data_IF_238099598513
#
_entry.id   IF_238099598513
#
_cell.length_a   1.000
_cell.length_b   1.000
_cell.length_c   1.000
_cell.angle_alpha   90.00
_cell.angle_beta   90.00
_cell.angle_gamma   90.00
#
_symmetry.space_group_name_H-M   'P 1'
#
loop_
_entity.id
_entity.type
_entity.pdbx_description
1 polymer ?
#
# COMPACT_ATOMS: atom_id res chain seq x y z
N UNK A 1 42.85 -25.25 28.79
CA UNK A 1 41.45 -25.23 27.85
C UNK A 1 40.40 -24.47 28.32
N UNK A 2 40.48 -23.71 27.85
CA UNK A 2 40.19 -23.39 26.17
C UNK A 2 38.83 -23.93 25.55
N UNK A 3 37.96 -23.59 25.70
CA UNK A 3 37.00 -22.82 24.58
C UNK A 3 36.25 -21.92 24.88
N UNK A 4 36.43 -20.83 24.69
CA UNK A 4 35.19 -19.55 25.04
C UNK A 4 34.89 -19.44 23.43
N UNK A 5 33.09 -19.77 23.37
CA UNK A 5 32.39 -19.56 22.25
C UNK A 5 32.43 -18.71 21.43
N UNK A 6 33.01 -18.29 20.28
CA UNK A 6 32.32 -17.19 19.37
C UNK A 6 31.46 -17.29 18.74
N UNK A 7 30.43 -16.12 19.82
CA UNK A 7 29.57 -15.77 19.02
C UNK A 7 29.68 -15.52 17.48
N UNK A 8 29.07 -16.18 17.12
CA UNK A 8 29.51 -15.18 15.32
C UNK A 8 28.75 -13.82 15.05
N UNK A 9 29.66 -13.23 14.64
CA UNK A 9 28.92 -11.94 14.96
C UNK A 9 29.05 -11.59 13.28
N UNK A 10 27.66 -12.47 13.35
CA UNK A 10 27.44 -11.81 11.85
C UNK A 10 27.13 -10.44 12.09
N UNK A 11 27.51 -9.47 11.16
CA UNK A 11 27.49 -8.02 10.39
C UNK A 11 26.05 -7.79 10.68
N UNK A 12 25.19 -7.13 11.65
CA UNK A 12 23.77 -6.84 11.67
C UNK A 12 23.66 -5.70 10.09
N UNK A 13 22.53 -6.06 9.45
CA UNK A 13 22.61 -5.98 7.92
C UNK A 13 22.24 -4.22 8.72
N UNK A 14 22.92 -3.35 7.70
CA UNK A 14 22.76 -2.29 7.89
C UNK A 14 21.24 -1.64 7.80
N UNK A 15 20.54 -0.97 8.86
CA UNK A 15 19.46 -0.73 9.16
C UNK A 15 19.00 0.73 9.26
N UNK A 16 17.82 1.59 8.13
CA UNK A 16 17.80 2.81 8.33
C UNK A 16 16.42 2.71 8.51
N UNK A 17 15.78 4.02 9.64
CA UNK A 17 14.58 4.32 9.70
C UNK A 17 13.82 5.61 9.10
N UNK A 18 12.89 5.32 8.38
CA UNK A 18 12.62 7.11 7.69
C UNK A 18 11.19 7.29 7.70
N UNK A 19 10.52 7.98 7.52
CA UNK A 19 9.01 8.33 7.42
C UNK A 19 8.46 7.95 5.77
N UNK A 20 7.56 7.21 6.07
CA UNK A 20 6.63 6.79 4.56
C UNK A 20 6.01 8.06 3.80
N UNK A 21 6.66 8.31 2.67
CA UNK A 21 5.94 9.08 1.80
C UNK A 21 5.14 8.51 0.54
N UNK A 22 4.31 9.53 0.26
CA UNK A 22 3.82 9.67 -0.96
C UNK A 22 4.32 9.12 -2.26
N UNK A 23 3.97 7.81 -2.95
CA UNK A 23 4.80 7.58 -4.42
C UNK A 23 4.43 8.88 -5.71
N UNK A 24 5.38 8.52 -6.75
CA UNK A 24 5.09 9.65 -7.75
C UNK A 24 4.23 8.49 -8.50
N UNK A 25 3.03 9.39 -9.37
CA UNK A 25 1.97 8.53 -10.20
C UNK A 25 3.03 6.98 -11.23
N UNK A 26 3.99 7.40 -11.64
CA UNK A 26 4.89 6.74 -12.81
C UNK A 26 5.44 5.31 -11.63
N UNK A 27 5.35 5.18 -10.39
CA UNK A 27 5.91 4.21 -9.32
C UNK A 27 4.84 3.66 -8.76
N UNK A 28 3.77 4.41 -8.90
CA UNK A 28 2.03 3.69 -8.02
C UNK A 28 2.27 2.03 -9.12
N UNK A 29 1.89 0.86 -7.74
CA UNK A 29 1.47 0.07 -8.45
C UNK A 29 2.85 -1.69 -8.83
N UNK A 30 4.26 -0.84 -8.63
CA UNK A 30 5.51 -0.84 -9.20
C UNK A 30 5.87 -2.17 -8.08
N UNK A 31 5.93 -1.79 -6.85
CA UNK A 31 6.42 -2.67 -5.93
C UNK A 31 7.74 -1.28 -5.40
N UNK A 32 7.87 0.05 -6.24
CA UNK A 32 9.14 0.79 -5.93
C UNK A 32 8.73 1.59 -5.19
N UNK A 33 9.95 1.56 -4.16
CA UNK A 33 10.38 2.31 -3.16
C UNK A 33 11.70 3.10 -3.11
N UNK A 34 11.38 4.67 -3.24
CA UNK A 34 12.49 5.55 -3.70
C UNK A 34 12.91 6.50 -2.33
N UNK A 35 14.59 6.29 -2.37
CA UNK A 35 15.43 6.36 -0.85
C UNK A 35 16.26 7.25 -1.39
N UNK A 36 16.86 8.23 -0.70
CA UNK A 36 17.96 9.36 -1.05
C UNK A 36 19.01 8.40 -1.26
N UNK A 37 19.79 8.50 -2.12
CA UNK A 37 21.12 8.06 -2.35
C UNK A 37 22.22 7.86 -0.91
N UNK A 38 21.99 8.62 -0.22
CA UNK A 38 22.99 8.86 0.95
C UNK A 38 22.26 7.45 1.65
N UNK A 39 20.71 7.47 1.57
CA UNK A 39 20.32 6.50 2.45
C UNK A 39 20.40 4.67 2.14
N UNK A 40 20.87 4.90 0.70
CA UNK A 40 20.80 3.49 -0.07
C UNK A 40 22.37 2.66 0.07
N UNK A 41 23.36 3.99 0.11
CA UNK A 41 24.30 4.00 0.52
C UNK A 41 24.58 3.52 1.69
N UNK A 42 24.11 4.17 2.89
CA UNK A 42 23.89 3.74 4.63
C UNK A 42 23.50 1.96 4.55
N UNK A 43 22.72 1.53 3.50
CA UNK A 43 22.16 0.09 3.51
C UNK A 43 22.73 -0.79 2.96
N UNK A 44 23.71 -0.17 1.82
CA UNK A 44 24.43 -1.15 0.67
C UNK A 44 23.57 -1.40 -0.25
N UNK A 45 22.43 -0.45 -0.43
CA UNK A 45 21.51 -0.81 -1.45
C UNK A 45 21.82 -0.36 -3.12
N UNK A 46 21.80 -1.12 -4.23
CA UNK A 46 21.70 -0.74 -5.22
C UNK A 46 20.73 0.13 -5.89
N UNK A 47 20.89 0.68 -7.33
CA UNK A 47 19.48 0.98 -7.71
C UNK A 47 18.67 -0.71 -8.42
N UNK A 48 17.67 -0.45 -8.30
CA UNK A 48 17.24 -2.01 -8.46
C UNK A 48 17.31 -3.26 -7.85
N UNK A 49 18.37 -2.86 -6.18
CA UNK A 49 17.83 -3.83 -5.43
C UNK A 49 16.73 -3.94 -4.66
N UNK A 50 16.99 -5.10 -4.26
CA UNK A 50 15.19 -5.50 -2.93
C UNK A 50 15.88 -5.12 -1.58
N UNK A 51 14.76 -4.20 -1.15
CA UNK A 51 14.68 -3.75 0.32
C UNK A 51 13.61 -4.92 1.16
N UNK A 52 13.83 -5.13 2.11
CA UNK A 52 12.72 -5.09 3.11
C UNK A 52 12.37 -3.52 3.75
N UNK A 53 10.51 -3.64 3.65
CA UNK A 53 9.92 -2.62 4.72
C UNK A 53 9.12 -3.28 5.34
N UNK A 54 9.96 -2.32 6.92
CA UNK A 54 8.94 -3.27 8.30
C UNK A 54 8.97 -2.05 9.00
N UNK A 55 7.32 -1.98 9.01
CA UNK A 55 6.16 -1.06 9.46
C UNK A 55 5.48 -2.24 10.76
N UNK A 56 4.39 -2.14 10.99
CA UNK A 56 3.25 -3.13 12.08
C UNK A 56 3.70 -4.51 11.18
N UNK A 57 3.61 -5.03 9.56
CA UNK A 57 4.03 -5.77 8.87
C UNK A 57 5.74 -5.37 8.15
N UNK A 58 6.02 -6.51 7.49
CA UNK A 58 6.76 -6.64 6.76
C UNK A 58 6.78 -7.10 5.11
N UNK A 59 7.15 -6.47 4.28
CA UNK A 59 6.88 -6.77 3.05
C UNK A 59 8.45 -6.05 2.21
N UNK A 60 8.44 -6.31 1.09
CA UNK A 60 9.67 -5.91 0.20
C UNK A 60 8.98 -4.58 -0.99
N UNK A 61 10.32 -4.33 -1.55
CA UNK A 61 10.14 -3.44 -2.74
C UNK A 61 11.21 -3.59 -3.51
N UNK A 62 11.09 -2.76 -4.32
CA UNK A 62 12.79 -2.36 -5.56
C UNK A 62 13.09 -1.51 -5.12
N UNK A 63 14.08 -1.00 -4.86
CA UNK A 63 14.60 0.69 -4.99
C UNK A 63 15.00 1.06 -6.18
N UNK A 64 14.72 2.36 -6.06
CA UNK A 64 14.78 3.20 -6.91
C UNK A 64 15.78 4.68 -6.44
N UNK A 65 16.51 5.36 -6.61
CA UNK A 65 17.10 6.70 -6.12
C UNK A 65 16.03 7.67 -6.25
N UNK A 66 15.87 8.42 -5.14
CA UNK A 66 14.67 9.56 -4.97
C UNK A 66 15.05 10.63 -5.96
N UNK A 67 14.58 11.37 -6.38
CA UNK A 67 14.82 12.61 -7.18
C UNK A 67 15.60 13.96 -6.51
N UNK A 68 16.22 14.87 -6.91
CA UNK A 68 16.59 16.13 -6.23
C UNK A 68 16.12 16.77 -5.31
N UNK A 69 14.88 17.19 -5.76
CA UNK A 69 14.00 17.80 -4.78
C UNK A 69 13.51 17.00 -3.46
N UNK A 70 13.48 15.49 -3.13
CA UNK A 70 13.06 14.49 -1.99
C UNK A 70 14.18 14.22 -1.58
N UNK A 71 16.07 14.39 -2.07
CA UNK A 71 16.64 13.91 -1.27
C UNK A 71 16.86 14.80 0.22
N UNK A 72 17.39 14.51 1.06
CA UNK A 72 17.76 14.86 2.19
C UNK A 72 16.62 14.98 3.03
N UNK A 73 15.46 14.61 2.93
CA UNK A 73 13.95 15.03 3.83
C UNK A 73 13.70 13.81 4.50
N UNK A 74 14.13 12.77 5.03
CA UNK A 74 14.48 11.34 5.28
C UNK A 74 13.17 10.70 5.28
N UNK A 75 12.75 10.81 4.26
CA UNK A 75 11.47 9.91 3.60
C UNK A 75 11.99 8.49 2.75
N UNK A 76 10.67 7.83 2.67
CA UNK A 76 10.72 6.48 1.83
C UNK A 76 9.70 6.85 1.54
N UNK A 77 9.74 7.24 -0.24
CA UNK A 77 8.78 7.08 -0.85
C UNK A 77 7.52 6.01 -1.88
N UNK A 78 6.85 5.43 -1.13
CA UNK A 78 6.06 4.27 -1.45
C UNK A 78 4.55 4.40 -1.74
N UNK A 79 4.11 3.44 -2.36
CA UNK A 79 2.70 3.56 -3.32
C UNK A 79 1.36 3.22 -1.76
N UNK A 80 0.50 3.39 -2.07
CA UNK A 80 -0.60 3.14 -1.12
C UNK A 80 -0.36 0.97 -1.07
N UNK A 81 -0.08 0.83 -1.96
CA UNK A 81 -0.36 -0.96 -2.08
C UNK A 81 1.08 -1.26 -0.70
N UNK A 82 1.90 -1.13 -1.29
CA UNK A 82 3.18 -1.26 -0.56
C UNK A 82 3.26 0.03 0.94
N UNK A 83 2.59 0.34 0.85
CA UNK A 83 2.32 0.92 2.58
C UNK A 83 1.66 -0.09 3.59
N UNK A 84 0.33 -0.60 2.27
CA UNK A 84 -0.93 -1.43 3.42
C UNK A 84 -0.18 -2.72 3.34
N UNK A 85 0.97 -3.21 2.61
CA UNK A 85 1.74 -4.36 2.83
C UNK A 85 2.73 -4.57 4.00
N UNK A 86 3.01 -2.95 4.30
CA UNK A 86 4.15 -2.92 5.45
C UNK A 86 3.54 -2.29 6.47
N UNK A 87 1.91 -2.36 6.45
CA UNK A 87 1.52 -1.73 7.82
C UNK A 87 1.43 -0.52 8.05
N UNK A 88 1.68 0.24 7.39
CA UNK A 88 2.56 2.16 7.67
C UNK A 88 1.67 2.54 7.21
N UNK A 89 0.56 4.10 7.63
CA UNK A 89 0.28 5.23 6.93
C UNK A 89 1.17 6.04 6.60
N UNK A 90 0.66 7.35 5.56
CA UNK A 90 1.46 8.35 5.46
C UNK A 90 2.37 8.89 6.57
N UNK A 91 3.38 9.26 6.24
CA UNK A 91 4.42 9.48 7.60
C UNK A 91 4.90 9.13 9.02
N UNK A 92 4.27 7.88 9.10
CA UNK A 92 4.98 6.64 9.85
C UNK A 92 5.84 6.75 9.74
N UNK A 93 6.59 6.03 10.81
CA UNK A 93 8.17 5.66 10.09
C UNK A 93 8.18 4.17 10.17
N UNK A 94 9.18 3.91 9.24
CA UNK A 94 9.68 2.70 8.50
C UNK A 94 10.66 2.26 8.84
N UNK A 95 11.09 0.77 9.25
CA UNK A 95 12.51 0.31 8.57
C UNK A 95 12.71 -0.15 7.72
N UNK A 96 13.79 -0.01 6.68
CA UNK A 96 14.11 -0.31 5.51
C UNK A 96 15.64 -0.69 5.72
N UNK A 97 15.96 -2.19 5.11
CA UNK A 97 17.11 -2.75 4.89
C UNK A 97 17.44 -3.38 3.79
N UNK A 98 18.55 -3.68 3.15
CA UNK A 98 18.54 -4.93 2.14
C UNK A 98 18.15 -6.12 2.08
N UNK A 99 17.80 -7.17 1.12
CA UNK A 99 16.85 -7.89 1.44
C UNK A 99 17.53 -8.89 0.32
N UNK A 100 18.10 -10.32 0.38
CA UNK A 100 18.43 -11.03 -0.56
C UNK A 100 16.58 -11.59 -1.28
N UNK A 101 16.45 -11.56 -2.44
CA UNK A 101 15.40 -12.28 -2.80
C UNK A 101 16.23 -13.50 -4.35
N UNK A 102 15.26 -13.85 -4.38
CA UNK A 102 15.22 -14.88 -6.07
C UNK A 102 13.79 -15.01 -6.67
N UNK A 103 14.27 -15.46 -7.90
CA UNK A 103 13.30 -15.55 -9.34
C UNK A 103 12.56 -16.60 -8.47
N UNK A 104 11.08 -16.09 -8.51
CA UNK A 104 9.69 -16.99 -7.93
C UNK A 104 9.57 -18.34 -8.99
N UNK A 105 9.96 -19.77 -8.73
CA UNK A 105 9.58 -20.59 -9.54
C UNK A 105 8.18 -20.78 -9.58
N UNK A 106 7.09 -20.55 -8.24
CA UNK A 106 5.96 -20.45 -8.15
C UNK A 106 4.96 -19.58 -7.28
N UNK A 107 4.08 -18.79 -7.47
CA UNK A 107 3.43 -18.06 -6.78
C UNK A 107 1.84 -18.80 -6.86
N UNK A 108 1.89 -18.60 -5.50
CA UNK A 108 0.02 -18.42 -5.56
C UNK A 108 -0.82 -17.46 -4.92
N UNK A 109 -1.76 -17.28 -5.33
CA UNK A 109 -2.36 -16.19 -5.23
C UNK A 109 -4.20 -16.68 -4.68
N UNK A 110 -4.52 -15.41 -4.04
CA UNK A 110 -6.16 -15.60 -3.80
C UNK A 110 -6.67 -14.45 -4.15
N UNK A 111 -7.48 -14.62 -5.05
CA UNK A 111 -8.57 -13.26 -5.37
C UNK A 111 -9.33 -12.39 -4.21
N UNK A 112 -8.97 -11.07 -3.90
CA UNK A 112 -9.75 -10.32 -3.00
C UNK A 112 -11.12 -9.85 -3.12
N UNK A 113 -11.34 -9.90 -4.44
CA UNK A 113 -13.03 -9.39 -4.35
C UNK A 113 -13.51 -10.97 -5.36
N UNK A 114 -15.16 -10.72 -4.94
CA UNK A 114 -15.87 -11.54 -5.83
C UNK A 114 -16.29 -10.90 -7.27
N UNK A 115 -15.90 -11.22 -8.07
CA UNK A 115 -16.43 -11.20 -9.29
C UNK A 115 -17.14 -12.47 -10.00
N UNK A 116 -18.24 -12.68 -10.31
CA UNK A 116 -19.12 -13.59 -10.75
C UNK A 116 -18.97 -14.29 -12.07
N UNK A 117 -17.80 -13.10 -13.00
CA UNK A 117 -17.25 -13.71 -14.28
C UNK A 117 -16.53 -14.74 -14.13
N UNK A 118 -16.89 -16.06 -14.83
CA UNK A 118 -16.40 -17.50 -15.36
C UNK A 118 -15.00 -17.03 -15.54
N UNK A 119 -13.67 -17.42 -14.92
CA UNK A 119 -12.43 -17.56 -15.53
C UNK A 119 -12.41 -18.13 -16.52
N UNK A 120 -11.98 -17.85 -17.27
CA UNK A 120 -11.54 -18.55 -18.68
C UNK A 120 -10.15 -19.38 -18.59
N UNK A 121 -10.70 -19.97 -18.52
CA UNK A 121 -8.48 -21.40 -19.04
C UNK A 121 -7.78 -20.15 -19.87
N UNK A 122 -6.33 -19.62 -19.01
CA UNK A 122 -5.37 -18.96 -19.03
C UNK A 122 -5.42 -17.56 -18.42
N UNK A 123 -6.52 -16.90 -17.53
CA UNK A 123 -6.52 -15.98 -16.84
C UNK A 123 -5.18 -15.77 -15.68
N UNK A 124 -4.64 -16.80 -15.45
CA UNK A 124 -3.74 -17.34 -14.62
C UNK A 124 -2.27 -16.85 -15.07
N UNK A 125 -1.47 -17.21 -16.26
CA UNK A 125 -1.08 -16.14 -17.75
C UNK A 125 -1.07 -15.15 -18.01
N UNK A 126 -2.05 -14.38 -17.91
CA UNK A 126 -2.10 -13.18 -18.08
C UNK A 126 -2.22 -12.50 -16.69
N UNK A 127 -2.41 -12.77 -16.27
CA UNK A 127 -2.12 -12.23 -14.57
C UNK A 127 -0.54 -12.74 -14.09
N UNK A 128 0.06 -13.25 -14.57
CA UNK A 128 1.59 -13.11 -14.27
C UNK A 128 2.26 -12.39 -15.03
N UNK A 129 1.61 -12.02 -16.49
CA UNK A 129 2.50 -10.95 -17.21
C UNK A 129 2.28 -9.64 -16.49
N UNK A 130 0.63 -9.28 -16.07
CA UNK A 130 0.76 -8.32 -15.47
C UNK A 130 1.45 -7.92 -14.05
N UNK A 131 1.94 -9.01 -13.38
CA UNK A 131 2.65 -8.90 -11.99
C UNK A 131 4.29 -8.92 -12.15
N UNK A 132 4.70 -8.74 -13.45
CA UNK A 132 5.81 -9.52 -14.34
C UNK A 132 7.06 -8.30 -13.43
N UNK A 133 8.34 -8.77 -12.74
CA UNK A 133 8.94 -7.25 -12.63
C UNK A 133 8.44 -6.78 -10.71
N UNK A 134 7.46 -7.37 -10.03
CA UNK A 134 7.02 -6.84 -9.00
C UNK A 134 7.85 -7.76 -8.21
N UNK A 135 8.20 -7.23 -6.78
CA UNK A 135 8.88 -7.89 -5.86
C UNK A 135 8.06 -8.34 -4.60
N UNK A 136 7.70 -9.32 -4.12
CA UNK A 136 6.69 -9.57 -3.34
C UNK A 136 7.20 -10.85 -1.81
N UNK A 137 6.51 -10.82 -0.71
CA UNK A 137 6.14 -11.79 0.30
C UNK A 137 4.78 -12.60 0.00
N UNK A 138 5.27 -13.76 1.19
CA UNK A 138 3.85 -14.35 1.37
C UNK A 138 2.87 -12.86 2.28
N UNK A 139 1.60 -13.12 1.86
CA UNK A 139 0.68 -12.55 2.75
C UNK A 139 0.46 -10.60 1.79
N UNK A 140 1.29 -10.37 1.54
CA UNK A 140 1.18 -9.17 0.10
C UNK A 140 -0.39 -9.41 -0.87
N UNK A 141 -0.53 -7.83 -0.53
CA UNK A 141 -1.55 -7.50 -1.26
C UNK A 141 -0.74 -7.62 -2.83
N UNK A 142 -1.47 -8.02 -3.80
CA UNK A 142 -1.27 -7.67 -5.10
C UNK A 142 -1.76 -7.22 -6.02
N UNK A 143 -2.19 -5.97 -7.01
CA UNK A 143 -2.62 -5.80 -8.10
C UNK A 143 -2.44 -5.74 -9.22
N UNK A 144 -3.11 -6.49 -9.99
CA UNK A 144 -2.91 -6.67 -11.68
C UNK A 144 -4.06 -5.76 -11.91
N UNK A 145 -3.59 -4.98 -13.27
CA UNK A 145 -4.03 -3.58 -13.64
C UNK A 145 -4.32 -4.11 -15.42
N UNK A 146 -5.40 -4.74 -15.45
CA UNK A 146 -6.14 -5.21 -16.81
C UNK A 146 -6.45 -4.10 -18.08
N UNK A 147 -6.07 -4.13 -19.13
CA UNK A 147 -6.72 -3.49 -20.30
C UNK A 147 -7.99 -2.40 -20.02
N UNK A 148 -7.87 -1.22 -20.22
CA UNK A 148 -9.19 -0.39 -19.17
C UNK A 148 -8.63 0.32 -18.03
N UNK A 149 -10.19 0.69 -17.39
CA UNK A 149 -9.76 0.24 -15.65
C UNK A 149 -9.80 -0.35 -14.70
N UNK A 150 -10.06 -1.73 -15.24
CA UNK A 150 -10.23 -2.94 -14.68
C UNK A 150 -9.07 -3.53 -13.90
N UNK A 151 -9.21 -3.53 -12.75
CA UNK A 151 -7.94 -3.97 -11.86
C UNK A 151 -8.73 -4.99 -10.63
N UNK A 152 -8.03 -6.32 -10.60
CA UNK A 152 -7.89 -7.10 -9.29
C UNK A 152 -7.02 -7.00 -8.39
N UNK A 153 -7.22 -7.09 -7.06
CA UNK A 153 -6.65 -7.33 -5.67
C UNK A 153 -6.24 -9.15 -5.51
N UNK A 154 -5.08 -9.57 -5.45
CA UNK A 154 -4.65 -10.64 -4.81
C UNK A 154 -4.03 -10.59 -3.83
N UNK A 155 -4.25 -11.74 -2.56
CA UNK A 155 -3.26 -11.79 -1.43
C UNK A 155 -2.72 -12.81 -2.22
N UNK A 156 -0.93 -12.78 -1.89
CA UNK A 156 -0.01 -13.77 -1.96
C UNK A 156 -0.46 -14.81 -0.87
N UNK A 157 -0.40 -15.84 -1.10
CA UNK A 157 -1.22 -17.08 -0.28
C UNK A 157 0.77 -18.02 0.14
N UNK A 158 0.98 -18.13 -1.11
CA UNK A 158 2.44 -18.92 -0.71
C UNK A 158 3.44 -18.27 -1.64
N UNK A 159 4.70 -18.68 -1.90
CA UNK A 159 5.76 -18.26 -2.86
C UNK A 159 6.64 -19.53 -2.54
N UNK A 160 7.60 -19.71 -3.86
CA UNK A 160 8.68 -20.83 -4.18
C UNK A 160 9.43 -20.20 -4.63
N UNK A 161 10.80 -20.33 -4.52
CA UNK A 161 11.34 -20.16 -2.95
C UNK A 161 10.73 -19.16 -1.75
N UNK A 162 10.37 -20.07 -0.17
CA UNK A 162 9.44 -19.26 0.56
C UNK A 162 10.08 -17.90 0.86
N UNK A 163 9.85 -16.60 1.12
CA UNK A 163 10.58 -15.88 1.37
C UNK A 163 10.45 -14.73 0.37
N UNK A 164 11.22 -13.59 0.37
CA UNK A 164 11.46 -12.31 -1.06
C UNK A 164 11.98 -13.37 -2.32
N UNK A 165 10.87 -12.83 -3.01
CA UNK A 165 10.74 -13.50 -4.46
C UNK A 165 10.42 -11.91 -5.89
N UNK A 166 11.13 -11.91 -6.37
CA UNK A 166 10.83 -11.53 -8.11
C UNK A 166 10.10 -12.21 -9.04
N UNK A 167 8.94 -12.01 -9.25
CA UNK A 167 7.83 -12.92 -10.37
C UNK A 167 8.76 -12.27 -11.50
N UNK A 168 9.15 -13.25 -12.67
CA UNK A 168 9.47 -13.62 -13.96
C UNK A 168 9.01 -14.25 -14.40
N UNK A 169 9.17 -14.13 -16.34
CA UNK A 169 8.56 -14.71 -16.97
C UNK A 169 8.72 -16.38 -16.82
N UNK A 170 9.49 -16.55 -16.32
CA UNK A 170 9.44 -18.17 -16.22
C UNK A 170 8.36 -18.53 -14.78
N UNK A 171 8.15 -17.19 -14.13
CA UNK A 171 7.39 -17.76 -12.79
C UNK A 171 5.80 -18.08 -12.94
N UNK A 172 5.53 -19.50 -12.69
CA UNK A 172 4.61 -20.52 -12.60
C UNK A 172 3.27 -19.22 -11.39
N UNK A 173 1.92 -18.52 -12.32
CA UNK A 173 0.71 -18.14 -11.78
C UNK A 173 0.14 -19.64 -10.99
N UNK A 174 -0.47 -19.47 -10.03
CA UNK A 174 -1.34 -20.30 -9.41
C UNK A 174 -2.71 -20.03 -9.01
N UNK A 175 -3.74 -19.19 -9.39
CA UNK A 175 -4.66 -18.70 -8.65
C UNK A 175 -5.60 -19.40 -8.06
N UNK A 176 -5.89 -19.55 -6.46
CA UNK A 176 -6.68 -20.14 -5.87
C UNK A 176 -8.13 -19.82 -6.48
N UNK A 177 -9.17 -20.70 -6.29
CA UNK A 177 -10.55 -20.43 -6.84
C UNK A 177 -11.19 -20.14 -5.13
N UNK A 178 -10.78 -20.49 -3.92
CA UNK A 178 -11.45 -20.30 -2.63
C UNK A 178 -10.35 -18.99 -1.78
N UNK A 179 -11.00 -17.91 -1.81
CA UNK A 179 -10.49 -17.21 -0.85
C UNK A 179 -11.17 -17.14 0.40
N UNK A 180 -10.75 -17.98 1.26
CA UNK A 180 -10.84 -18.15 2.96
C UNK A 180 -10.72 -17.10 3.27
N UNK A 181 -10.15 -15.88 2.38
CA UNK A 181 -9.87 -14.66 3.31
C UNK A 181 -11.09 -13.89 2.57
N UNK A 182 -11.70 -12.79 3.60
CA UNK A 182 -13.04 -12.40 3.89
C UNK A 182 -12.65 -10.68 2.36
N UNK A 183 -14.02 -11.22 1.62
CA UNK A 183 -13.90 -10.65 0.64
C UNK A 183 -13.80 -8.82 0.93
N UNK A 184 -12.13 -8.27 0.68
CA UNK A 184 -12.23 -7.11 1.03
C UNK A 184 -12.60 -5.87 -0.03
N UNK A 185 -13.39 -4.82 -0.25
CA UNK A 185 -12.91 -3.55 -1.07
C UNK A 185 -11.64 -3.09 -1.64
N UNK A 186 -11.86 -3.15 -2.71
CA UNK A 186 -10.51 -2.43 -3.18
C UNK A 186 -9.85 -1.12 -2.71
N UNK A 187 -9.21 -1.39 -1.90
CA UNK A 187 -8.10 -0.26 -1.65
C UNK A 187 -8.15 1.42 -2.84
N UNK A 188 -8.07 2.46 -2.38
CA UNK A 188 -8.36 3.30 -3.04
C UNK A 188 -7.25 4.00 -1.77
N UNK A 189 -6.14 4.96 -2.51
CA UNK A 189 -4.96 5.60 -2.10
C UNK A 189 -5.06 6.62 -3.13
N UNK A 190 -4.51 8.07 -2.35
CA UNK A 190 -4.29 9.09 -2.63
C UNK A 190 -3.20 9.52 -4.25
N UNK A 191 -2.63 8.27 -4.64
CA UNK A 191 -2.09 8.12 -5.85
C UNK A 191 -2.90 7.94 -6.94
N UNK A 192 -3.97 7.00 -6.20
CA UNK A 192 -5.28 6.66 -7.59
C UNK A 192 -5.69 7.57 -7.69
N UNK A 193 -5.80 8.91 -7.70
CA UNK A 193 -6.76 9.65 -7.72
C UNK A 193 -5.91 11.20 -8.52
N UNK A 194 -6.51 11.05 -9.78
CA UNK A 194 -5.77 12.29 -10.59
C UNK A 194 -6.61 13.39 -10.58
N UNK A 195 -5.56 14.59 -10.70
CA UNK A 195 -5.87 15.96 -11.53
C UNK A 195 -6.74 17.12 -10.13
N UNK A 196 -6.81 16.05 -8.83
CA UNK A 196 -7.29 16.95 -7.56
C UNK A 196 -6.69 17.02 -6.70
N UNK A 197 -5.40 17.61 -6.79
CA UNK A 197 -4.04 17.86 -5.81
C UNK A 197 -4.53 19.24 -5.26
N UNK A 198 -4.70 19.54 -5.70
CA UNK A 198 -5.26 20.78 -4.36
C UNK A 198 -6.17 20.75 -3.55
N UNK A 199 -7.66 19.82 -3.88
CA UNK A 199 -8.47 19.69 -3.46
C UNK A 199 -7.91 18.44 -2.17
N UNK A 200 -7.27 17.41 -2.48
CA UNK A 200 -6.45 16.71 -1.67
C UNK A 200 -5.59 17.19 -0.74
N UNK A 201 -5.02 18.38 -0.90
CA UNK A 201 -4.37 19.07 -0.08
C UNK A 201 -5.44 19.70 0.87
N UNK A 202 -6.35 20.64 0.48
CA UNK A 202 -7.17 20.82 1.52
C UNK A 202 -7.76 20.16 2.66
N UNK A 203 -7.87 18.57 2.03
CA UNK A 203 -8.61 17.64 2.79
C UNK A 203 -8.02 16.70 3.85
N UNK A 204 -6.69 16.82 3.49
CA UNK A 204 -5.69 16.52 3.77
C UNK A 204 -5.18 17.49 5.23
N UNK A 205 -4.93 18.57 5.03
CA UNK A 205 -4.76 19.41 6.34
C UNK A 205 -6.38 19.43 7.13
N UNK A 206 -7.79 19.00 6.94
CA UNK A 206 -8.58 19.30 7.34
C UNK A 206 -8.95 17.84 8.08
N UNK A 207 -8.38 16.75 7.74
CA UNK A 207 -8.74 15.73 8.31
C UNK A 207 -6.83 14.89 9.08
N UNK A 208 -5.85 15.19 8.10
CA UNK A 208 -5.05 14.05 8.03
C UNK A 208 -4.13 14.81 9.24
N UNK A 209 -4.16 16.51 9.69
CA UNK A 209 -3.02 17.03 10.53
C UNK A 209 -3.97 16.59 12.09
N UNK A 210 -5.19 16.92 11.86
CA UNK A 210 -5.96 16.75 13.40
C UNK A 210 -5.59 15.75 14.28
N UNK A 211 -5.88 14.33 13.44
CA UNK A 211 -5.77 12.91 13.61
C UNK A 211 -4.28 12.75 14.30
N UNK A 212 -3.57 13.33 13.19
CA UNK A 212 -2.09 13.22 13.36
C UNK A 212 -1.02 13.69 14.82
N UNK A 213 -1.53 15.02 14.69
CA UNK A 213 -0.87 15.89 15.51
C UNK A 213 -1.85 16.60 16.67
N UNK A 214 -3.04 15.63 17.19
CA UNK A 214 -3.83 16.46 18.35
C UNK A 214 -3.40 17.49 18.85
N UNK A 215 -1.87 17.45 19.29
CA UNK A 215 -1.12 18.42 20.48
C UNK A 215 -1.08 19.38 19.87
N UNK A 216 -0.72 19.79 18.85
CA UNK A 216 -0.40 21.05 17.94
C UNK A 216 -1.76 22.11 18.29
N UNK A 217 -3.24 21.04 17.84
CA UNK A 217 -4.47 21.66 18.17
C UNK A 217 -4.54 22.12 19.19
N UNK A 218 -4.36 21.36 20.13
CA UNK A 218 -4.59 21.48 21.41
C UNK A 218 -3.80 22.75 21.81
N UNK A 219 -2.64 22.89 22.00
CA UNK A 219 -1.76 24.44 22.20
C UNK A 219 -2.18 25.50 21.41
N UNK A 220 -2.30 25.32 20.36
CA UNK A 220 -3.02 26.49 19.42
C UNK A 220 -4.17 26.84 20.15
N UNK A 221 -5.30 26.29 20.51
CA UNK A 221 -6.74 26.53 21.12
C UNK A 221 -7.32 26.85 19.64
N UNK A 222 -6.91 25.58 18.52
CA UNK A 222 -8.09 25.51 17.85
C UNK A 222 -8.47 24.59 17.29
N UNK A 223 -10.03 24.39 17.18
CA UNK A 223 -10.91 23.82 16.81
C UNK A 223 -10.97 22.89 15.57
N UNK A 224 -10.51 21.50 15.35
CA UNK A 224 -10.51 20.39 14.42
C UNK A 224 -11.91 20.38 13.44
N UNK A 225 -11.96 20.85 12.22
CA UNK A 225 -12.89 20.87 11.75
C UNK A 225 -14.31 19.72 11.94
N UNK A 226 -15.24 19.99 12.27
CA UNK A 226 -16.32 18.59 12.58
C UNK A 226 -16.99 18.03 11.15
N UNK A 227 -16.71 18.69 10.27
CA UNK A 227 -17.18 17.54 9.22
C UNK A 227 -16.79 18.43 7.35
N UNK A 228 -16.97 17.99 6.29
CA UNK A 228 -16.94 18.61 5.13
C UNK A 228 -17.49 18.02 4.61
N UNK A 229 -18.23 19.24 3.37
CA UNK A 229 -18.97 18.63 2.18
C UNK A 229 -18.19 19.10 1.22
N UNK A 230 -18.47 17.84 0.55
CA UNK A 230 -17.68 17.68 -1.11
C UNK A 230 -19.07 18.00 -2.19
N UNK A 231 -18.88 19.22 -2.63
CA UNK A 231 -19.69 19.19 -3.98
C UNK A 231 -19.04 19.62 -5.68
N UNK A 232 -20.19 20.26 -6.42
CA UNK A 232 -19.73 19.39 -7.61
C UNK A 232 -20.65 18.27 -8.70
N UNK A 233 -19.96 18.52 -9.74
CA UNK A 233 -20.37 17.78 -11.03
C UNK A 233 -20.79 15.90 -10.41
N UNK A 234 -21.95 15.44 -11.35
CA UNK A 234 -21.21 13.71 -11.48
C UNK A 234 -19.99 13.11 -11.82
N UNK A 235 -19.26 12.16 -11.26
CA UNK A 235 -18.05 12.00 -11.98
C UNK A 235 -16.95 12.35 -11.57
N UNK A 236 -16.82 13.55 -11.09
CA UNK A 236 -15.90 14.15 -10.34
C UNK A 236 -14.70 13.52 -8.86
N UNK A 237 -15.32 12.02 -9.20
CA UNK A 237 -14.36 11.44 -7.94
C UNK A 237 -14.78 11.49 -6.28
N UNK A 238 -15.98 12.14 -6.09
CA UNK A 238 -15.69 12.59 -4.37
C UNK A 238 -16.04 11.45 -3.42
N UNK A 239 -16.39 10.27 -4.15
CA UNK A 239 -16.67 9.30 -2.81
C UNK A 239 -15.38 8.46 -2.96
N UNK A 240 -14.48 8.86 -4.08
CA UNK A 240 -13.17 7.88 -4.18
C UNK A 240 -11.98 9.01 -3.15
N UNK A 241 -12.49 9.85 -3.55
CA UNK A 241 -11.36 11.11 -2.30
C UNK A 241 -12.02 10.31 -1.06
N UNK A 242 -13.02 10.44 -0.25
CA UNK A 242 -13.74 10.37 0.94
C UNK A 242 -13.16 8.49 1.54
N UNK A 243 -13.23 7.25 0.15
CA UNK A 243 -12.69 6.42 0.92
C UNK A 243 -10.62 6.58 0.61
N UNK A 244 -10.34 7.60 -0.20
CA UNK A 244 -8.99 7.01 -0.26
C UNK A 244 -8.96 8.11 1.62
N UNK A 245 -8.90 9.14 1.52
CA UNK A 245 -8.59 9.58 3.14
C UNK A 245 -8.88 8.63 4.29
N UNK A 246 -10.08 7.94 4.34
CA UNK A 246 -10.17 6.90 5.35
C UNK A 246 -9.34 5.65 5.09
N UNK A 247 -8.87 5.15 3.96
CA UNK A 247 -7.90 3.96 3.79
C UNK A 247 -6.50 4.64 4.04
N UNK A 248 -5.97 6.11 4.19
CA UNK A 248 -4.69 6.55 4.46
C UNK A 248 -4.95 7.30 5.95
N UNK A 249 -5.78 7.35 6.59
CA UNK A 249 -5.97 7.65 7.78
C UNK A 249 -6.03 6.42 8.87
N UNK A 250 -6.01 5.17 8.46
CA UNK A 250 -6.24 4.19 8.78
C UNK A 250 -7.58 4.31 9.89
N UNK A 251 -8.46 5.24 9.53
CA UNK A 251 -9.64 5.59 10.29
C UNK A 251 -11.18 4.44 9.67
N UNK A 252 -12.05 4.64 10.66
CA UNK A 252 -13.08 3.44 10.33
C UNK A 252 -13.90 4.22 9.32
N UNK A 253 -13.94 4.14 7.99
CA UNK A 253 -14.86 4.24 7.57
C UNK A 253 -16.72 3.74 7.16
N UNK A 254 -17.63 4.71 7.31
CA UNK A 254 -19.37 4.30 7.37
C UNK A 254 -19.62 4.90 6.01
N UNK A 255 -19.82 4.00 5.06
CA UNK A 255 -20.41 4.72 4.20
C UNK A 255 -21.96 4.75 4.31
N UNK A 256 -23.29 5.75 4.20
CA UNK A 256 -24.52 5.70 4.25
C UNK A 256 -24.79 6.54 3.20
N UNK A 257 -25.56 5.41 2.33
CA UNK A 257 -26.16 6.77 1.22
C UNK A 257 -27.43 7.23 1.56
N UNK A 258 -28.22 8.05 1.08
CA UNK A 258 -29.13 8.76 1.49
C UNK A 258 -30.52 8.06 0.99
N UNK A 259 -30.26 7.16 -0.15
CA UNK A 259 -31.87 5.98 -0.47
C UNK A 259 -31.34 4.87 0.50
N UNK A 260 -30.41 4.61 1.25
CA UNK A 260 -30.43 3.62 2.29
C UNK A 260 -31.14 4.23 3.30
N UNK A 261 -31.09 5.40 3.95
CA UNK A 261 -31.84 6.10 4.81
C UNK A 261 -32.98 6.08 4.66
N UNK A 262 -33.69 6.56 3.64
CA UNK A 262 -34.79 6.51 3.07
C UNK A 262 -35.90 5.53 2.93
N UNK A 263 -36.40 4.50 4.09
CA UNK A 263 -37.08 4.16 4.51
C UNK A 263 -38.81 4.44 4.36
N UNK A 264 -39.84 3.69 3.98
CA UNK A 264 -41.28 4.07 3.69
C UNK A 264 -41.33 4.41 5.19
N UNK A 265 -41.03 3.76 6.16
CA UNK A 265 -41.51 3.33 7.73
C UNK A 265 -41.16 4.63 8.82
N UNK A 266 -41.64 5.53 9.35
CA UNK A 266 -41.33 6.25 10.10
C UNK A 266 -40.87 5.53 11.41
N UNK A 267 -39.55 5.79 11.41
CA UNK A 267 -38.91 5.30 12.81
C UNK A 267 -37.83 4.39 12.70
N UNK A 268 -37.46 3.96 11.48
CA UNK A 268 -36.30 3.13 11.24
C UNK A 268 -34.68 3.71 10.60
N UNK A 269 -35.61 5.13 10.18
CA UNK A 269 -34.47 5.84 9.76
C UNK A 269 -33.79 6.65 10.64
N UNK A 270 -33.81 6.65 11.62
CA UNK A 270 -32.85 7.46 13.06
C UNK A 270 -32.33 6.27 13.62
N UNK A 271 -32.58 4.74 13.68
CA UNK A 271 -32.03 3.92 13.75
C UNK A 271 -30.85 3.39 13.09
N UNK A 272 -30.91 3.94 11.73
CA UNK A 272 -29.23 3.61 10.90
C UNK A 272 -28.75 4.76 11.02
N UNK A 273 -28.43 6.03 11.74
CA UNK A 273 -28.19 7.15 11.76
C UNK A 273 -27.19 7.01 13.25
#
# INVERSE_FOLDING_TARGET
MLERKAASDQPQPAELTRKASEALAKDVGRGVARLDPADMAAIGAAPGDVVHLVGKKQTVAKVMPAFPPDRGKGIIQIDGLTRHNAGVALGERLRARRAEYHPANKVRLAPLSVQRSARKEGDDHYVGRLLEGLVLVEGDRVRATFMGTRSQDFTVLQTTPAGPVAIQSATTIEISRRSGVEVLPQRVSYEDIGGLHRELGSIREMIELPLRYPEIFERLGIEAPKGMLLHGPPGCGKTLIARAVANETDAKFFSLRGPEIMHKFYGESEAHL
#
